data_IF_963841572885
#
_entry.id   IF_963841572885
#
_cell.length_a   1.000
_cell.length_b   1.000
_cell.length_c   1.000
_cell.angle_alpha   90.00
_cell.angle_beta   90.00
_cell.angle_gamma   90.00
#
_symmetry.space_group_name_H-M   'P 1'
#
loop_
_entity.id
_entity.type
_entity.pdbx_description
1 polymer ?
#
# COMPACT_ATOMS: atom_id res chain seq x y z
N UNK A 1 6.16 -2.22 2.85
CA UNK A 1 6.88 -1.46 4.17
C UNK A 1 6.32 -0.27 4.46
N UNK A 2 5.52 0.68 3.87
CA UNK A 2 4.96 2.35 4.22
C UNK A 2 3.67 1.41 4.67
N UNK A 3 2.72 0.56 4.41
CA UNK A 3 1.56 -0.22 4.65
C UNK A 3 2.25 -0.88 5.63
N UNK A 4 2.92 -1.77 6.22
CA UNK A 4 3.04 -2.67 6.54
C UNK A 4 3.60 -1.53 8.42
N UNK A 5 4.10 -0.61 8.32
CA UNK A 5 3.63 0.54 8.95
C UNK A 5 2.77 1.42 9.71
N UNK A 6 1.69 1.54 8.80
CA UNK A 6 0.95 2.45 9.02
C UNK A 6 0.31 2.22 10.46
N UNK A 7 -0.12 0.88 10.64
CA UNK A 7 -0.81 0.82 11.81
C UNK A 7 0.28 0.61 13.06
N UNK A 8 1.30 0.84 13.05
CA UNK A 8 2.21 0.35 13.85
C UNK A 8 2.53 1.86 15.01
N UNK A 9 1.51 2.78 15.12
CA UNK A 9 1.64 4.01 15.53
C UNK A 9 1.77 5.51 15.01
N UNK A 10 0.79 6.20 15.65
CA UNK A 10 1.01 7.37 15.36
C UNK A 10 1.32 8.36 16.67
N UNK A 11 1.10 9.64 16.57
CA UNK A 11 1.48 10.89 17.49
C UNK A 11 0.53 10.84 18.71
N UNK A 12 -0.89 10.27 18.28
CA UNK A 12 -1.75 10.13 18.99
C UNK A 12 -2.50 8.42 19.71
N UNK A 13 -1.87 7.84 18.84
CA UNK A 13 -2.43 6.47 19.09
C UNK A 13 -0.73 5.33 19.03
N UNK A 14 -0.93 4.47 19.55
CA UNK A 14 -0.04 3.42 19.42
C UNK A 14 -1.04 2.24 18.96
N UNK A 15 0.33 1.40 18.37
CA UNK A 15 -0.55 -0.26 17.33
C UNK A 15 -1.45 -0.38 18.57
N UNK A 16 -1.48 -1.11 19.72
CA UNK A 16 -2.71 -1.44 20.34
C UNK A 16 -4.06 -0.92 20.40
N UNK A 17 -3.50 0.69 20.72
CA UNK A 17 -4.53 1.61 20.48
C UNK A 17 -5.58 1.57 19.02
N UNK A 18 -5.03 1.36 18.21
CA UNK A 18 -5.43 1.61 17.31
C UNK A 18 -6.11 0.31 16.88
N UNK A 19 -5.81 -0.98 17.09
CA UNK A 19 -6.38 -2.32 16.69
C UNK A 19 -7.55 -2.63 17.81
N UNK A 20 -7.06 -1.64 19.18
CA UNK A 20 -8.65 -1.89 20.11
C UNK A 20 -9.53 -0.76 19.96
N UNK A 21 -9.50 0.41 19.22
CA UNK A 21 -10.31 1.27 19.44
C UNK A 21 -11.30 0.86 17.87
N UNK A 22 -11.04 -0.05 17.02
CA UNK A 22 -11.31 -0.47 15.95
C UNK A 22 -12.11 -2.00 16.41
N UNK A 23 -11.61 -2.80 17.29
CA UNK A 23 -12.03 -4.11 17.71
C UNK A 23 -13.25 -3.66 18.37
N UNK A 24 -13.00 -2.86 19.31
CA UNK A 24 -14.41 -2.55 20.63
C UNK A 24 -15.64 -1.97 20.14
N UNK A 25 -15.60 -1.23 18.85
CA UNK A 25 -16.83 -1.19 18.20
C UNK A 25 -17.24 -2.12 16.91
N UNK A 26 -16.92 -3.40 16.84
CA UNK A 26 -17.09 -4.69 15.67
C UNK A 26 -15.86 -4.42 14.22
N UNK A 27 -15.01 -3.14 13.89
CA UNK A 27 -14.71 -2.81 12.65
C UNK A 27 -13.73 -3.71 12.62
N UNK A 28 -13.52 -3.39 11.26
CA UNK A 28 -11.97 -4.25 10.67
C UNK A 28 -11.36 -2.88 10.17
N UNK A 29 -9.97 -2.70 10.22
CA UNK A 29 -8.64 -2.17 9.56
C UNK A 29 -8.04 -2.71 8.35
N UNK A 30 -7.72 -2.42 7.25
CA UNK A 30 -6.87 -3.36 6.54
C UNK A 30 -6.24 -1.98 5.41
N UNK A 31 -5.00 -2.92 5.01
CA UNK A 31 -4.61 -2.00 3.93
C UNK A 31 -3.93 -2.92 2.68
N UNK A 32 -3.77 -2.43 1.37
CA UNK A 32 -2.93 -3.18 0.45
C UNK A 32 -2.57 -1.99 -0.48
N UNK A 33 -1.23 -2.80 -0.99
CA UNK A 33 -0.19 -2.09 -1.92
C UNK A 33 -0.77 -3.03 -3.26
N UNK A 34 -0.82 -1.94 -4.56
CA UNK A 34 -0.53 -2.34 -5.88
C UNK A 34 0.32 -1.87 -6.32
N UNK A 35 0.37 -2.34 -8.06
CA UNK A 35 1.61 -1.43 -8.39
C UNK A 35 1.51 0.18 -8.51
N UNK A 36 0.41 0.79 -8.84
CA UNK A 36 -0.06 2.24 -8.51
C UNK A 36 -0.97 2.50 -7.42
N UNK A 37 -1.57 1.82 -6.48
CA UNK A 37 -2.24 2.38 -5.37
C UNK A 37 -1.74 1.86 -4.18
N UNK A 38 -1.77 2.62 -3.12
CA UNK A 38 -1.85 1.87 -1.72
C UNK A 38 -2.97 2.51 -1.05
N UNK A 39 -3.79 1.29 -0.73
CA UNK A 39 -5.28 1.88 0.26
C UNK A 39 -5.45 1.48 1.23
N UNK A 40 -5.90 2.16 2.24
CA UNK A 40 -6.06 1.83 3.69
C UNK A 40 -7.19 2.23 3.71
N UNK A 41 -8.15 1.46 4.77
CA UNK A 41 -9.81 1.18 4.51
C UNK A 41 -10.32 0.31 6.20
N UNK A 42 -11.23 1.17 5.93
CA UNK A 42 -11.39 0.50 7.27
C UNK A 42 -13.60 0.43 7.52
N UNK A 43 -13.68 -0.73 8.08
CA UNK A 43 -15.30 -1.02 7.86
C UNK A 43 -15.73 -0.91 9.02
N UNK A 44 -16.92 0.09 9.45
CA UNK A 44 -17.37 0.16 11.09
C UNK A 44 -19.16 -0.02 10.92
N UNK A 45 -20.18 -0.02 11.77
CA UNK A 45 -21.56 0.52 11.68
C UNK A 45 -20.97 1.84 11.87
N UNK A 46 -22.38 2.40 10.97
CA UNK A 46 -22.42 3.78 10.59
C UNK A 46 -22.30 4.85 12.00
N UNK A 47 -22.82 4.38 13.02
CA UNK A 47 -22.37 4.80 14.63
C UNK A 47 -21.16 5.33 14.32
N UNK A 48 -19.68 4.43 13.99
CA UNK A 48 -18.93 4.49 14.61
C UNK A 48 -18.13 5.20 13.30
N UNK A 49 -18.37 6.09 11.61
CA UNK A 49 -18.24 6.46 10.99
C UNK A 49 -17.23 7.86 10.91
N UNK A 50 -17.24 8.68 12.10
CA UNK A 50 -16.32 9.38 12.38
C UNK A 50 -14.85 9.00 13.46
N UNK A 51 -14.94 7.91 14.02
CA UNK A 51 -14.09 7.21 14.01
C UNK A 51 -13.08 6.40 13.37
N UNK A 52 -13.68 5.72 12.44
CA UNK A 52 -13.16 5.33 11.31
C UNK A 52 -12.24 6.34 10.53
N UNK A 53 -13.13 7.51 10.04
CA UNK A 53 -12.40 8.61 9.46
C UNK A 53 -11.32 9.44 10.27
N UNK A 54 -11.60 9.63 11.36
CA UNK A 54 -10.45 9.90 12.10
C UNK A 54 -8.99 9.04 12.51
N UNK A 55 -9.53 7.60 12.71
CA UNK A 55 -8.28 6.51 12.92
C UNK A 55 -7.27 6.64 11.66
N UNK A 56 -8.00 6.95 10.09
CA UNK A 56 -7.75 6.63 9.18
C UNK A 56 -6.44 7.94 8.76
N UNK A 57 -7.37 9.26 9.28
CA UNK A 57 -6.63 10.10 9.17
C UNK A 57 -5.10 10.68 9.95
N UNK A 58 -5.54 9.89 10.83
CA UNK A 58 -4.30 10.00 11.99
C UNK A 58 -3.27 9.00 11.39
N UNK A 59 -3.36 7.98 11.08
CA UNK A 59 -2.42 6.86 9.92
C UNK A 59 -1.80 7.54 9.36
N UNK A 60 -2.62 8.80 8.54
CA UNK A 60 -1.77 9.28 7.56
C UNK A 60 -1.17 10.57 7.23
N UNK A 61 -1.88 10.63 8.68
CA UNK A 61 -1.22 12.23 8.96
C UNK A 61 0.34 12.30 10.14
N UNK A 62 -0.25 11.55 11.23
CA UNK A 62 0.82 11.25 12.11
C UNK A 62 1.69 9.74 12.52
N UNK A 63 1.81 9.40 11.59
CA UNK A 63 2.54 7.71 11.71
C UNK A 63 4.01 8.32 12.39
N UNK A 64 4.37 7.79 12.78
CA UNK A 64 5.41 7.63 13.71
C UNK A 64 6.76 7.05 13.25
N UNK A 65 6.43 5.81 12.84
CA UNK A 65 7.32 4.92 12.29
C UNK A 65 8.60 4.53 13.23
N UNK A 66 8.24 3.57 14.35
CA UNK A 66 9.06 3.84 15.25
C UNK A 66 10.11 2.42 14.93
N UNK A 67 11.22 2.67 15.39
CA UNK A 67 12.35 2.15 14.72
C UNK A 67 12.38 0.60 14.97
N UNK A 68 11.64 -0.26 16.15
CA UNK A 68 11.70 -1.47 16.67
C UNK A 68 10.85 -2.18 15.74
N UNK A 69 9.59 -1.47 15.63
CA UNK A 69 8.31 -1.76 14.44
C UNK A 69 9.18 -1.59 13.23
N UNK A 70 10.33 -0.94 12.71
CA UNK A 70 10.65 -1.32 11.21
C UNK A 70 11.09 -2.86 11.26
N UNK A 71 12.24 -2.79 12.13
CA UNK A 71 13.02 -4.22 12.55
C UNK A 71 12.05 -4.87 12.27
N UNK A 72 11.19 -5.31 12.90
CA UNK A 72 10.24 -6.24 12.89
C UNK A 72 9.51 -6.41 11.94
N UNK A 73 8.86 -5.94 11.14
CA UNK A 73 8.52 -5.65 9.54
C UNK A 73 9.38 -5.59 9.15
N UNK A 74 10.12 -4.87 9.09
CA UNK A 74 11.50 -5.58 7.74
C UNK A 74 11.85 -7.27 7.72
N UNK A 75 11.78 -7.88 9.01
CA UNK A 75 11.77 -9.30 9.13
C UNK A 75 10.59 -10.10 8.53
N UNK A 76 9.35 -9.60 8.45
CA UNK A 76 8.41 -9.92 8.15
C UNK A 76 8.04 -9.78 6.67
N UNK A 77 8.77 -9.06 5.76
CA UNK A 77 8.48 -8.44 4.43
C UNK A 77 9.49 -9.17 3.92
N UNK A 78 10.92 -9.40 4.42
CA UNK A 78 11.76 -10.47 3.69
C UNK A 78 11.44 -11.97 4.13
N UNK A 79 10.39 -12.63 4.99
CA UNK A 79 10.13 -13.61 4.97
C UNK A 79 9.08 -14.12 3.71
N UNK A 80 8.20 -12.80 3.69
CA UNK A 80 6.74 -12.68 2.23
C UNK A 80 7.49 -12.43 0.83
N UNK A 81 8.96 -12.12 0.62
CA UNK A 81 9.66 -11.65 -0.58
C UNK A 81 10.01 -13.41 -0.12
N UNK A 82 10.38 -14.04 0.50
CA UNK A 82 10.49 -15.42 0.14
C UNK A 82 9.57 -16.33 0.14
N UNK A 83 8.33 -16.50 0.55
CA UNK A 83 7.32 -17.22 0.37
C UNK A 83 6.78 -16.87 -1.29
N UNK A 84 6.61 -15.45 -1.29
CA UNK A 84 6.28 -15.05 -3.02
C UNK A 84 7.56 -15.93 -4.09
N UNK A 85 8.68 -15.75 -3.58
CA UNK A 85 9.47 -16.42 -4.27
C UNK A 85 9.33 -18.18 -4.78
N UNK A 86 8.94 -18.38 -3.50
CA UNK A 86 8.93 -20.21 -3.23
C UNK A 86 7.45 -20.62 -4.00
N UNK A 87 6.32 -19.72 -3.95
CA UNK A 87 4.95 -19.47 -4.43
C UNK A 87 5.30 -19.84 -6.67
N UNK A 88 5.11 -20.92 -6.93
CA UNK A 88 5.38 -20.63 -8.39
C UNK A 88 4.46 -19.94 -9.29
N UNK A 89 3.30 -20.08 -8.82
CA UNK A 89 2.34 -18.86 -10.02
C UNK A 89 2.54 -17.56 -9.22
N UNK A 90 2.98 -17.44 -8.11
CA UNK A 90 3.57 -15.77 -8.17
C UNK A 90 4.42 -15.06 -8.91
N UNK A 91 5.42 -16.54 -8.83
CA UNK A 91 6.86 -16.07 -9.45
C UNK A 91 6.66 -15.87 -10.68
N UNK A 92 5.72 -16.56 -11.56
CA UNK A 92 5.82 -16.54 -12.83
C UNK A 92 5.09 -15.48 -13.33
N UNK A 93 3.69 -14.78 -12.55
CA UNK A 93 3.56 -13.33 -12.74
C UNK A 93 3.93 -12.04 -12.56
N UNK A 94 5.00 -12.53 -11.49
CA UNK A 94 6.02 -11.79 -11.18
C UNK A 94 7.36 -11.43 -12.26
N UNK A 95 7.50 -12.51 -13.18
CA UNK A 95 8.56 -12.90 -13.99
C UNK A 95 8.03 -12.11 -15.28
N UNK A 96 6.80 -12.50 -15.70
CA UNK A 96 6.08 -11.99 -17.00
C UNK A 96 5.78 -10.24 -16.73
N UNK A 97 5.44 -9.55 -15.60
CA UNK A 97 5.34 -8.08 -15.14
C UNK A 97 7.51 -7.76 -15.49
N UNK A 98 7.93 -8.36 -15.03
CA UNK A 98 9.27 -7.79 -15.09
C UNK A 98 10.01 -7.69 -16.69
N UNK A 99 9.20 -8.92 -17.09
CA UNK A 99 9.73 -9.06 -18.97
C UNK A 99 9.20 -7.73 -19.55
N UNK A 100 7.58 -7.85 -19.26
CA UNK A 100 6.52 -6.61 -20.19
C UNK A 100 6.97 -5.57 -19.92
N UNK A 101 7.61 -4.77 -18.70
CA UNK A 101 8.17 -3.99 -18.00
C UNK A 101 9.30 -3.61 -18.02
N UNK A 102 10.31 -4.22 -18.89
CA UNK A 102 11.52 -4.24 -18.28
C UNK A 102 11.97 -2.80 -18.18
N UNK A 103 12.83 -2.92 -17.16
CA UNK A 103 14.00 -1.38 -16.36
C UNK A 103 12.80 -0.21 -15.91
N UNK A 104 11.43 -0.46 -16.06
CA UNK A 104 10.12 0.18 -15.53
C UNK A 104 9.79 0.27 -14.88
N UNK A 105 8.83 1.42 -13.85
CA UNK A 105 8.43 1.41 -12.60
C UNK A 105 7.32 -0.28 -12.30
N UNK A 106 6.50 -0.25 -13.29
CA UNK A 106 6.03 -1.53 -13.43
C UNK A 106 5.90 -2.51 -13.53
N UNK A 107 8.09 -2.53 -13.86
CA UNK A 107 7.77 -4.29 -13.85
C UNK A 107 8.89 -4.05 -12.74
N UNK A 108 8.47 -3.25 -11.20
CA UNK A 108 9.32 -3.88 -9.77
C UNK A 108 8.36 -4.22 -9.42
N UNK A 109 8.79 -5.32 -8.32
CA UNK A 109 7.91 -6.47 -7.32
C UNK A 109 7.36 -5.39 -6.52
N UNK A 110 6.35 -5.66 -5.75
CA UNK A 110 5.60 -4.71 -5.09
C UNK A 110 6.71 -4.89 -3.69
N UNK A 111 6.93 -6.18 -3.51
CA UNK A 111 7.60 -6.40 -2.12
C UNK A 111 8.72 -5.75 -1.95
N UNK A 112 8.88 -4.88 -3.55
CA UNK A 112 10.57 -4.80 -3.54
C UNK A 112 11.79 -6.43 -3.49
N UNK A 113 12.99 -5.57 -2.83
CA UNK A 113 14.26 -7.00 -2.92
C UNK A 113 14.68 -7.16 -1.41
N UNK A 114 15.63 -8.45 -1.01
CA UNK A 114 15.53 -8.23 0.76
C UNK A 114 16.78 -7.10 0.72
N UNK A 115 17.83 -6.25 -1.02
CA UNK A 115 18.53 -5.58 -0.73
C UNK A 115 17.73 -4.22 -0.30
N UNK A 116 16.47 -3.74 -1.09
CA UNK A 116 16.14 -2.77 -0.68
C UNK A 116 15.02 -2.37 0.18
N UNK A 117 14.92 -3.91 0.76
CA UNK A 117 13.84 -3.76 2.62
C UNK A 117 15.13 -3.60 3.56
N UNK A 118 16.41 -3.92 3.32
CA UNK A 118 17.21 -4.07 4.30
C UNK A 118 17.37 -2.25 4.39
N UNK A 119 17.50 -1.66 3.25
CA UNK A 119 18.13 -0.23 3.60
C UNK A 119 17.37 0.71 4.06
N UNK A 120 16.45 0.29 3.75
CA UNK A 120 15.58 1.42 4.47
C UNK A 120 15.23 1.93 5.85
N UNK A 121 15.01 2.60 6.09
CA UNK A 121 15.03 3.51 7.90
C UNK A 121 14.13 4.53 7.76
N UNK A 122 13.75 4.69 9.06
CA UNK A 122 12.45 5.99 9.07
C UNK A 122 12.54 7.44 8.63
N UNK A 123 13.42 7.74 8.26
CA UNK A 123 13.92 8.63 7.61
C UNK A 123 13.37 8.40 5.75
N UNK A 124 13.37 7.75 5.28
CA UNK A 124 12.83 7.08 3.94
C UNK A 124 11.48 7.17 4.10
N UNK A 125 10.98 6.41 4.71
CA UNK A 125 9.38 6.36 5.28
C UNK A 125 8.79 7.46 5.51
N UNK A 126 9.29 8.51 5.80
CA UNK A 126 8.48 9.98 6.21
C UNK A 126 9.24 10.60 4.92
N UNK A 127 10.21 10.62 4.50
CA UNK A 127 10.16 11.09 3.34
C UNK A 127 9.68 10.73 2.08
N UNK A 128 8.82 9.36 1.94
CA UNK A 128 8.15 9.81 1.03
C UNK A 128 6.92 9.32 1.21
N UNK A 129 6.28 9.40 2.80
CA UNK A 129 5.03 9.79 2.99
C UNK A 129 4.66 11.36 2.70
N UNK A 130 5.92 12.32 2.92
CA UNK A 130 5.38 13.90 2.84
C UNK A 130 5.62 14.38 1.97
N UNK A 131 6.70 12.91 0.65
CA UNK A 131 6.65 13.78 -0.79
C UNK A 131 5.29 13.06 -1.44
N UNK A 132 4.59 11.96 -0.87
CA UNK A 132 3.71 11.12 -2.17
C UNK A 132 2.58 11.58 -1.29
N UNK A 133 1.87 11.73 -0.37
CA UNK A 133 0.96 11.79 0.15
C UNK A 133 0.10 13.27 0.98
N UNK A 134 0.12 13.96 -0.48
CA UNK A 134 -0.83 15.35 -0.92
C UNK A 134 -1.99 15.31 -1.51
N UNK A 135 -3.21 16.56 -1.09
CA UNK A 135 -4.04 16.12 -1.26
C UNK A 135 -4.52 16.17 -2.75
N UNK A 136 -3.56 16.53 -3.87
CA UNK A 136 -3.39 16.28 -4.93
C UNK A 136 -3.15 14.32 -5.42
N UNK A 137 -3.09 13.55 -4.68
CA UNK A 137 -2.17 12.11 -4.68
C UNK A 137 -3.71 11.48 -4.06
N UNK A 138 -4.17 11.98 -3.10
CA UNK A 138 -4.89 10.98 -2.49
C UNK A 138 -6.45 11.18 -3.26
N UNK A 139 -7.68 10.46 -2.33
CA UNK A 139 -8.75 10.14 -2.66
C UNK A 139 -9.14 9.94 -1.61
N UNK A 140 -10.22 10.12 -1.19
CA UNK A 140 -11.17 9.43 -0.02
C UNK A 140 -12.47 8.95 -0.53
N UNK A 141 -12.60 7.79 -0.12
CA UNK A 141 -13.88 7.11 -0.91
C UNK A 141 -14.52 6.57 0.21
N UNK A 142 -15.87 7.32 0.61
CA UNK A 142 -16.83 6.35 1.51
C UNK A 142 -18.08 5.87 0.93
N UNK A 143 -18.37 4.73 1.66
CA UNK A 143 -19.76 4.00 1.40
C UNK A 143 -20.46 3.94 2.66
N UNK A 144 -21.93 4.15 2.54
CA UNK A 144 -22.60 3.58 3.42
C UNK A 144 -24.20 4.13 3.84
N UNK A 145 -24.82 3.81 5.27
CA UNK A 145 -26.43 4.31 5.61
C UNK A 145 -25.55 5.27 6.55
N UNK A 146 -25.16 6.80 5.23
CA UNK A 146 -24.90 7.77 6.05
C UNK A 146 -25.24 8.92 5.33
N UNK A 147 -25.77 10.52 5.50
CA UNK A 147 -26.16 11.10 5.20
C UNK A 147 -24.70 11.94 4.35
N UNK A 148 -24.90 12.49 2.98
CA UNK A 148 -23.55 12.75 2.02
C UNK A 148 -22.69 13.86 2.72
N UNK A 149 -23.57 15.15 2.95
CA UNK A 149 -22.99 16.49 3.74
C UNK A 149 -22.38 15.87 5.04
N UNK A 150 -22.84 15.14 6.00
CA UNK A 150 -22.14 14.61 6.99
C UNK A 150 -20.87 13.73 7.02
N UNK A 151 -20.83 13.09 5.97
CA UNK A 151 -19.59 12.78 5.30
C UNK A 151 -18.52 13.97 4.89
N UNK A 152 -19.29 14.43 3.75
CA UNK A 152 -17.96 15.39 3.36
C UNK A 152 -17.76 16.34 4.47
N UNK A 153 -18.68 16.62 5.58
CA UNK A 153 -17.82 17.91 6.87
C UNK A 153 -16.94 17.01 7.72
N UNK A 154 -17.17 15.65 7.86
CA UNK A 154 -15.76 14.69 8.87
C UNK A 154 -15.02 14.70 7.40
N UNK A 155 -14.67 14.27 6.71
CA UNK A 155 -13.64 14.40 5.60
C UNK A 155 -12.72 15.45 5.69
N UNK A 156 -13.47 16.25 5.55
CA UNK A 156 -12.92 17.91 5.50
C UNK A 156 -12.52 18.05 6.61
N UNK A 157 -13.16 18.40 8.16
CA UNK A 157 -12.37 18.58 9.15
C UNK A 157 -11.18 17.97 9.37
N UNK A 158 -11.43 16.40 9.05
CA UNK A 158 -10.04 15.75 9.74
C UNK A 158 -8.95 15.76 8.70
N UNK A 159 -9.36 16.33 6.87
CA UNK A 159 -8.16 15.62 6.15
C UNK A 159 -7.33 16.98 5.35
N UNK A 160 -8.12 18.45 6.21
CA UNK A 160 -7.71 19.53 6.20
C UNK A 160 -6.60 20.20 5.92
N UNK A 161 -5.66 19.19 7.20
CA UNK A 161 -4.73 19.62 7.40
C UNK A 161 -3.72 19.17 6.54
N UNK A 162 -3.82 18.25 6.04
CA UNK A 162 -2.68 17.73 5.46
C UNK A 162 -2.14 19.10 3.91
N UNK A 163 -0.70 19.14 3.93
CA UNK A 163 -0.25 20.13 2.96
C UNK A 163 -0.60 19.76 1.61
N UNK A 164 -0.60 20.96 0.85
CA UNK A 164 -0.72 20.55 -0.43
C UNK A 164 1.34 20.29 -0.92
N UNK A 165 0.78 19.07 -1.92
CA UNK A 165 2.68 18.78 -2.46
C UNK A 165 2.07 19.23 -3.52
N UNK A 166 3.39 18.49 -4.83
CA UNK A 166 3.23 18.88 -5.89
C UNK A 166 2.61 17.15 -6.66
N UNK A 167 1.78 17.44 -7.37
CA UNK A 167 1.43 16.09 -8.59
C UNK A 167 2.37 15.65 -9.41
N UNK A 168 2.78 14.28 -8.52
CA UNK A 168 3.57 13.64 -9.37
C UNK A 168 3.24 13.32 -10.41
N UNK A 169 4.60 13.43 -11.32
CA UNK A 169 4.61 13.49 -12.40
C UNK A 169 4.45 11.61 -12.81
N UNK A 170 3.11 11.97 -13.81
CA UNK A 170 2.89 10.31 -14.09
C UNK A 170 4.02 9.95 -15.60
N UNK A 171 4.40 8.76 -14.83
CA UNK A 171 5.23 7.94 -15.99
C UNK A 171 3.81 7.02 -16.26
N UNK A 172 4.20 7.10 -17.55
CA UNK A 172 3.54 5.87 -18.12
C UNK A 172 4.34 4.69 -18.91
N UNK A 173 3.93 3.54 -18.32
CA UNK A 173 5.04 2.28 -19.04
C UNK A 173 4.50 2.08 -20.40
N UNK A 174 5.70 1.45 -20.65
CA UNK A 174 5.41 0.91 -22.44
C UNK A 174 5.68 -0.34 -22.43
N UNK A 175 4.82 -1.37 -23.28
CA UNK A 175 4.75 -2.67 -23.22
C UNK A 175 6.34 -2.96 -23.95
N UNK A 176 7.14 -4.39 -23.55
CA UNK A 176 7.89 -4.64 -24.15
C UNK A 176 7.79 -6.17 -24.52
N UNK A 177 7.80 -6.78 -25.65
CA UNK A 177 7.87 -7.95 -25.95
C UNK A 177 9.54 -8.60 -25.38
N UNK A 178 8.91 -9.87 -24.67
CA UNK A 178 9.90 -10.74 -24.39
C UNK A 178 9.53 -12.17 -23.91
N UNK A 179 10.86 -13.25 -23.72
CA UNK A 179 10.56 -14.61 -23.14
C UNK A 179 11.74 -14.18 -21.78
N UNK A 180 10.68 -14.81 -20.53
CA UNK A 180 12.18 -15.21 -19.87
C UNK A 180 11.48 -16.92 -19.47
N UNK A 181 12.10 -18.00 -19.24
CA UNK A 181 12.07 -19.13 -18.53
C UNK A 181 13.01 -19.14 -17.23
N UNK A 182 12.19 -19.94 -16.28
CA UNK A 182 13.19 -20.25 -15.01
C UNK A 182 13.24 -21.54 -14.45
N UNK A 183 14.26 -22.15 -14.86
CA UNK A 183 14.38 -23.74 -14.06
C UNK A 183 14.59 -23.84 -12.90
N UNK A 184 13.36 -24.24 -12.34
CA UNK A 184 12.96 -24.82 -11.12
C UNK A 184 12.62 -26.57 -10.79
N UNK A 185 13.03 -27.10 -9.79
CA UNK A 185 12.29 -28.87 -9.29
C UNK A 185 11.25 -28.31 -8.81
N UNK A 186 9.90 -28.38 -9.83
CA UNK A 186 8.65 -28.20 -8.99
C UNK A 186 7.23 -29.51 -9.72
N UNK A 187 6.55 -29.76 -8.87
CA UNK A 187 5.48 -30.70 -9.60
C UNK A 187 4.86 -30.75 -10.64
N UNK A 188 4.89 -29.11 -11.08
CA UNK A 188 3.60 -28.47 -12.64
C UNK A 188 4.41 -27.58 -13.03
N UNK A 189 4.55 -27.22 -14.18
CA UNK A 189 5.05 -26.24 -14.98
C UNK A 189 4.44 -24.79 -15.13
N UNK A 190 4.90 -23.93 -14.59
CA UNK A 190 3.89 -22.38 -14.29
C UNK A 190 4.26 -21.48 -15.89
N UNK A 191 3.28 -21.29 -16.57
CA UNK A 191 3.01 -20.57 -17.60
C UNK A 191 1.96 -19.22 -17.64
N UNK A 192 3.01 -18.17 -18.08
CA UNK A 192 1.81 -17.48 -18.40
C UNK A 192 2.33 -16.58 -19.67
N UNK A 193 1.26 -16.55 -20.78
CA UNK A 193 1.21 -15.57 -22.20
C UNK A 193 0.19 -14.51 -21.96
N UNK A 194 0.91 -13.72 -22.59
CA UNK A 194 0.21 -11.99 -22.85
C UNK A 194 0.64 -11.46 -23.67
N UNK A 195 -0.02 -10.27 -24.21
CA UNK A 195 0.36 -9.75 -25.43
C UNK A 195 -0.41 -7.75 -25.08
N UNK A 196 0.01 -7.04 -25.58
CA UNK A 196 -0.72 -5.63 -24.98
C UNK A 196 -1.78 -5.46 -24.58
N UNK A 197 -2.42 -5.06 -23.46
CA UNK A 197 -3.65 -4.59 -23.77
C UNK A 197 -3.77 -3.09 -23.45
N UNK A 198 -5.14 -2.56 -23.51
CA UNK A 198 -5.42 -1.30 -23.45
C UNK A 198 -5.19 -1.04 -22.08
N UNK A 199 -4.80 0.92 -21.50
CA UNK A 199 -4.71 1.14 -20.88
C UNK A 199 -6.03 1.50 -20.19
N UNK A 200 -6.28 1.65 -19.03
CA UNK A 200 -7.29 1.67 -17.46
C UNK A 200 -8.04 2.89 -17.98
N UNK A 201 -7.33 3.69 -18.93
CA UNK A 201 -7.98 4.75 -18.92
C UNK A 201 -8.44 5.11 -20.42
N UNK A 202 -8.39 3.98 -21.55
CA UNK A 202 -9.04 4.26 -23.10
C UNK A 202 -10.57 3.82 -22.55
#
# INVERSE_FOLDING_TARGET
>A
MLEHMAFKGTKNRNAETIAREVEDVGGDINAYTSKEVTAYFLKVLKENAELGVDILSDIIKNSTFPKDEIERERGVIISEIGQSYDAPDDRVFENFTKTAFKNQPMGRPILGTKETVSSFKQSDLKFFLDSNYSPENMVVSMSGNLKKDHLFKIVEEKFSEIKKGNKPKKVYSEWTSGFIAEDRDLEQTQLVFGVEGLKNTD
#
